data_IF_359278821319
#
_entry.id   IF_359278821319
#
_cell.length_a   1.000
_cell.length_b   1.000
_cell.length_c   1.000
_cell.angle_alpha   90.00
_cell.angle_beta   90.00
_cell.angle_gamma   90.00
#
_symmetry.space_group_name_H-M   'P 1'
#
loop_
_entity.id
_entity.type
_entity.pdbx_description
1 polymer ?
#
# COMPACT_ATOMS: atom_id res chain seq x y z
N UNK A 1 32.33 12.56 -8.18
CA UNK A 1 30.85 12.63 -9.00
C UNK A 1 30.34 11.85 -9.19
N UNK A 2 30.70 10.82 -10.05
CA UNK A 2 30.34 10.37 -11.08
C UNK A 2 29.46 9.33 -9.63
N UNK A 3 29.85 8.45 -8.91
CA UNK A 3 28.89 7.95 -7.63
C UNK A 3 28.24 8.61 -6.70
N UNK A 4 28.11 10.18 -6.63
CA UNK A 4 27.28 11.01 -6.41
C UNK A 4 26.02 10.81 -7.12
N UNK A 5 25.89 10.64 -8.89
CA UNK A 5 25.48 11.34 -9.77
C UNK A 5 24.36 9.71 -9.69
N UNK A 6 25.21 8.69 -9.50
CA UNK A 6 24.44 7.81 -9.31
C UNK A 6 23.62 7.62 -8.72
N UNK A 7 24.17 7.65 -7.22
CA UNK A 7 23.50 7.74 -5.96
C UNK A 7 21.94 8.57 -5.85
N UNK A 8 22.23 9.67 -6.60
CA UNK A 8 20.77 10.84 -6.95
C UNK A 8 19.94 10.27 -7.88
N UNK A 9 20.65 9.83 -9.15
CA UNK A 9 19.50 9.12 -10.28
C UNK A 9 18.98 8.15 -9.34
N UNK A 10 19.50 6.97 -8.82
CA UNK A 10 19.03 5.82 -7.90
C UNK A 10 18.15 5.59 -7.03
N UNK A 11 17.99 7.06 -5.83
CA UNK A 11 17.08 7.53 -5.22
C UNK A 11 16.03 8.56 -5.65
N UNK A 12 16.16 8.56 -6.61
CA UNK A 12 15.15 9.74 -7.30
C UNK A 12 14.06 8.63 -8.15
N UNK A 13 14.81 7.45 -8.77
CA UNK A 13 14.06 6.48 -9.46
C UNK A 13 13.47 5.52 -8.36
N UNK A 14 13.66 5.48 -7.29
CA UNK A 14 13.48 4.44 -6.05
C UNK A 14 12.06 5.13 -5.65
N UNK A 15 12.92 6.51 -5.30
CA UNK A 15 11.41 7.45 -4.73
C UNK A 15 10.17 7.26 -5.70
N UNK A 16 10.75 7.93 -7.14
CA UNK A 16 9.31 7.85 -7.71
C UNK A 16 8.26 6.23 -7.91
N UNK A 17 9.08 5.24 -8.12
CA UNK A 17 8.57 3.40 -7.86
C UNK A 17 7.95 3.30 -7.00
N UNK A 18 8.57 4.08 -5.12
CA UNK A 18 7.80 3.60 -4.27
C UNK A 18 6.43 4.82 -4.15
N UNK A 19 6.21 6.28 -4.64
CA UNK A 19 5.22 7.24 -4.54
C UNK A 19 4.25 7.02 -5.34
N UNK A 20 4.70 6.36 -7.01
CA UNK A 20 3.65 5.34 -7.94
C UNK A 20 3.00 4.28 -7.01
N UNK A 21 3.87 3.89 -6.48
CA UNK A 21 2.85 2.36 -5.88
C UNK A 21 2.12 2.47 -5.04
N UNK A 22 2.41 3.53 -4.00
CA UNK A 22 1.23 3.71 -3.22
C UNK A 22 0.09 5.13 -3.56
N UNK A 23 0.51 5.86 -4.48
CA UNK A 23 -1.00 6.09 -5.44
C UNK A 23 -1.60 4.65 -5.96
N UNK A 24 -0.96 4.23 -6.92
CA UNK A 24 -1.83 3.17 -6.97
C UNK A 24 -2.49 1.85 -6.34
N UNK A 25 -2.33 1.76 -5.22
CA UNK A 25 -2.65 1.13 -3.87
C UNK A 25 -3.91 1.68 -3.90
N UNK A 26 -3.77 3.10 -3.50
CA UNK A 26 -5.03 3.62 -2.92
C UNK A 26 -5.96 4.31 -3.83
N UNK A 27 -5.47 4.30 -4.74
CA UNK A 27 -6.55 4.24 -5.75
C UNK A 27 -6.92 2.81 -6.00
N UNK A 28 -6.41 1.90 -6.02
CA UNK A 28 -7.21 0.27 -6.41
C UNK A 28 -7.51 -0.13 -5.26
N UNK A 29 -7.50 0.33 -4.39
CA UNK A 29 -8.15 0.19 -2.96
C UNK A 29 -9.60 0.59 -2.65
N UNK A 30 -9.90 1.92 -3.80
CA UNK A 30 -11.06 2.32 -3.65
C UNK A 30 -11.59 3.08 -2.61
N UNK A 31 -10.56 3.70 -1.69
CA UNK A 31 -10.74 3.88 -0.44
C UNK A 31 -11.45 5.37 -0.41
N UNK A 32 -10.49 6.32 -1.20
CA UNK A 32 -10.94 7.32 -1.37
C UNK A 32 -12.51 8.06 -2.30
N UNK A 33 -12.55 7.09 -3.11
CA UNK A 33 -13.57 7.06 -3.93
C UNK A 33 -15.17 6.39 -3.15
N UNK A 34 -14.99 5.59 -2.11
CA UNK A 34 -15.70 4.99 -1.19
C UNK A 34 -16.27 5.82 -0.23
N UNK A 35 -15.20 6.79 0.25
CA UNK A 35 -15.68 7.92 1.38
C UNK A 35 -16.32 9.13 0.70
N UNK A 36 -15.87 9.75 -0.79
CA UNK A 36 -16.24 10.58 -1.74
C UNK A 36 -18.06 10.21 -1.84
N UNK A 37 -18.52 8.63 -2.02
CA UNK A 37 -19.26 8.27 -2.09
C UNK A 37 -20.53 8.16 -0.95
N UNK A 38 -20.26 8.01 0.04
CA UNK A 38 -20.25 8.07 1.23
C UNK A 38 -21.06 9.24 1.98
N UNK A 39 -20.46 10.67 1.98
CA UNK A 39 -20.84 11.51 2.29
C UNK A 39 -21.29 12.33 1.09
N UNK A 40 -21.78 11.73 -0.15
CA UNK A 40 -22.27 12.48 -1.06
C UNK A 40 -21.30 14.10 -1.90
N UNK A 41 -20.19 13.79 -1.71
CA UNK A 41 -18.98 14.91 -1.82
C UNK A 41 -18.34 14.51 -2.73
N UNK A 42 -18.68 13.90 -4.16
CA UNK A 42 -18.18 13.32 -4.94
C UNK A 42 -17.26 14.49 -5.78
N UNK A 43 -17.74 15.88 -5.68
CA UNK A 43 -17.52 17.12 -6.68
C UNK A 43 -15.80 17.37 -5.43
N UNK A 44 -15.29 16.96 -4.40
CA UNK A 44 -14.33 17.55 -3.89
C UNK A 44 -13.11 16.13 -3.54
N UNK A 45 -13.10 15.03 -5.16
CA UNK A 45 -12.37 13.74 -4.62
C UNK A 45 -11.07 14.85 -4.39
N UNK A 46 -10.81 15.49 -5.32
CA UNK A 46 -8.96 16.07 -5.23
C UNK A 46 -9.12 16.62 -3.78
N UNK A 47 -9.64 17.13 -2.97
CA UNK A 47 -9.47 17.38 -1.52
C UNK A 47 -8.73 15.94 -0.79
N UNK A 48 -9.86 14.87 -0.79
CA UNK A 48 -9.00 13.66 -0.19
C UNK A 48 -8.26 13.34 -1.00
N UNK A 49 -7.80 13.37 -2.24
CA UNK A 49 -6.31 13.28 -2.57
C UNK A 49 -4.81 13.97 -1.97
N UNK A 50 -5.34 14.99 -1.80
CA UNK A 50 -4.89 16.36 -1.30
C UNK A 50 -4.35 15.78 0.33
N UNK A 51 -5.27 15.20 0.94
CA UNK A 51 -5.23 14.96 2.19
C UNK A 51 -4.79 13.52 2.45
N UNK A 52 -4.67 12.68 1.41
CA UNK A 52 -3.65 11.29 1.49
C UNK A 52 -2.44 11.82 1.31
N UNK A 53 -2.14 12.75 0.18
CA UNK A 53 -0.66 12.72 -0.28
C UNK A 53 -0.09 13.61 0.86
N UNK A 54 -0.85 14.84 1.50
CA UNK A 54 0.20 15.49 2.66
C UNK A 54 0.28 14.59 3.81
N UNK A 55 -0.91 13.04 4.30
CA UNK A 55 -0.55 11.97 4.92
C UNK A 55 0.78 11.38 4.77
N UNK A 56 1.07 11.23 3.46
CA UNK A 56 2.22 10.26 3.18
C UNK A 56 3.27 10.83 2.90
N UNK A 57 3.33 12.67 2.85
CA UNK A 57 4.41 13.54 3.07
C UNK A 57 4.92 13.28 4.47
N UNK A 58 3.96 13.53 4.97
CA UNK A 58 4.13 13.46 6.75
C UNK A 58 4.64 12.31 7.32
N UNK A 59 4.08 10.89 7.02
CA UNK A 59 4.37 10.08 7.33
C UNK A 59 5.99 9.70 7.14
N UNK A 60 6.88 10.02 5.87
CA UNK A 60 7.91 9.78 5.34
C UNK A 60 8.59 10.38 6.03
N UNK A 61 8.42 11.94 6.34
CA UNK A 61 9.45 13.07 7.28
C UNK A 61 9.55 12.49 8.72
N UNK A 62 8.62 11.74 9.12
CA UNK A 62 8.34 11.16 10.56
C UNK A 62 9.17 9.51 10.77
N UNK A 63 9.13 9.10 9.51
CA UNK A 63 10.06 8.18 9.61
C UNK A 63 11.54 8.10 9.14
N UNK A 64 11.85 9.29 8.34
CA UNK A 64 13.35 10.13 7.88
C UNK A 64 13.74 11.03 8.96
N UNK A 65 12.92 11.09 10.48
CA UNK A 65 13.38 12.53 10.97
C UNK A 65 13.97 11.37 12.49
N UNK A 66 15.05 11.25 12.50
CA UNK A 66 15.19 10.77 14.34
C UNK A 66 14.70 12.03 14.87
N UNK A 67 13.51 12.53 14.83
CA UNK A 67 13.15 12.87 16.13
C UNK A 67 12.82 12.27 16.94
N UNK A 68 13.64 11.85 18.43
CA UNK A 68 13.19 11.11 19.63
C UNK A 68 12.16 12.61 20.22
N UNK A 69 11.03 12.58 19.67
CA UNK A 69 9.79 13.55 20.30
C UNK A 69 9.63 12.96 21.39
N UNK A 70 9.98 13.43 23.06
CA UNK A 70 9.22 12.99 24.01
C UNK A 70 7.80 13.20 24.32
N UNK A 71 6.86 12.65 23.49
CA UNK A 71 5.27 12.51 23.17
C UNK A 71 4.95 12.23 24.60
N UNK A 72 3.78 13.41 24.99
CA UNK A 72 3.51 13.11 26.34
C UNK A 72 2.23 11.91 26.10
N UNK A 73 1.79 11.29 27.36
CA UNK A 73 1.36 9.26 27.00
C UNK A 73 0.00 9.92 26.53
N UNK A 74 -0.58 10.95 26.56
CA UNK A 74 -2.17 11.13 25.61
C UNK A 74 -1.89 11.33 24.58
N UNK A 75 -0.97 12.25 23.44
CA UNK A 75 -0.62 11.82 22.00
C UNK A 75 -0.49 10.54 21.35
N UNK A 76 0.17 9.69 22.15
CA UNK A 76 0.04 8.10 21.34
C UNK A 76 -0.59 7.69 21.83
N UNK A 77 -1.96 7.97 22.64
CA UNK A 77 -3.46 7.10 22.21
C UNK A 77 -4.15 7.99 21.64
N UNK A 78 -4.18 9.37 20.90
CA UNK A 78 -4.92 9.43 19.85
C UNK A 78 -4.18 9.24 18.70
N UNK A 79 -3.11 8.89 18.85
CA UNK A 79 -2.24 8.53 17.27
C UNK A 79 -2.45 6.86 16.98
N UNK A 80 -2.84 6.31 18.30
CA UNK A 80 -2.98 4.59 18.07
C UNK A 80 -4.35 5.06 17.68
N UNK A 81 -5.66 5.71 18.26
CA UNK A 81 -7.03 5.67 17.50
C UNK A 81 -6.93 6.05 15.95
N UNK A 82 -6.39 6.77 16.02
CA UNK A 82 -6.29 7.48 14.23
C UNK A 82 -5.56 6.57 13.34
N UNK A 83 -4.63 5.19 13.65
CA UNK A 83 -3.99 4.30 12.94
C UNK A 83 -5.69 3.45 13.26
N UNK A 84 -6.01 2.81 14.13
CA UNK A 84 -6.76 1.98 14.29
C UNK A 84 -8.03 2.39 13.32
N UNK A 85 -8.74 3.32 13.42
CA UNK A 85 -9.92 3.63 12.13
C UNK A 85 -9.05 4.05 10.87
N UNK A 86 -7.70 4.37 10.82
CA UNK A 86 -7.20 3.99 8.97
C UNK A 86 -7.03 2.30 8.86
N UNK A 87 -6.44 1.44 9.87
CA UNK A 87 -6.27 -0.01 9.52
C UNK A 87 -7.90 -0.54 9.26
N UNK A 88 -9.02 -0.24 9.94
CA UNK A 88 -10.12 -0.86 10.20
C UNK A 88 -10.65 -0.59 8.90
N UNK A 89 -11.10 0.48 8.23
CA UNK A 89 -10.77 1.18 6.74
C UNK A 89 -10.07 0.49 5.66
N UNK A 90 -8.82 0.52 5.66
CA UNK A 90 -7.93 -0.49 5.13
C UNK A 90 -8.55 -1.90 4.46
N UNK A 91 -8.53 -2.69 5.80
CA UNK A 91 -9.37 -3.97 5.92
C UNK A 91 -10.65 -4.08 5.13
N UNK A 92 -11.24 -3.04 4.94
CA UNK A 92 -12.85 -3.33 4.64
C UNK A 92 -12.72 -2.89 3.09
N UNK A 93 -11.75 -1.88 2.82
CA UNK A 93 -11.34 -1.94 0.97
C UNK A 93 -10.81 -3.03 1.12
N UNK A 94 -9.73 -3.77 1.05
CA UNK A 94 -9.46 -5.00 0.76
C UNK A 94 -10.41 -5.84 0.53
N UNK A 95 -11.17 -5.97 1.60
CA UNK A 95 -12.76 -7.02 1.45
C UNK A 95 -13.26 -7.12 0.00
N UNK A 96 -13.63 -5.56 -0.38
CA UNK A 96 -14.18 -5.41 -1.38
C UNK A 96 -13.24 -5.62 -2.84
N UNK A 97 -12.73 -5.12 -2.46
CA UNK A 97 -11.57 -5.57 -3.86
C UNK A 97 -11.16 -7.43 -4.18
N UNK A 98 -11.26 -7.97 -2.85
CA UNK A 98 -10.71 -9.61 -3.03
C UNK A 98 -12.17 -9.95 -3.55
N UNK A 99 -13.36 -9.30 -2.90
CA UNK A 99 -15.01 -9.93 -3.51
C UNK A 99 -14.63 -9.34 -5.04
N UNK A 100 -14.23 -8.25 -5.09
CA UNK A 100 -14.34 -7.96 -6.74
C UNK A 100 -13.61 -8.75 -7.72
N UNK A 101 -12.39 -9.52 -7.14
CA UNK A 101 -11.47 -10.02 -7.98
C UNK A 101 -12.51 -11.04 -7.92
N UNK A 102 -13.01 -11.77 -6.86
CA UNK A 102 -13.58 -12.97 -7.07
C UNK A 102 -14.65 -13.24 -8.06
N UNK A 103 -15.24 -12.37 -8.31
CA UNK A 103 -16.58 -11.97 -9.22
C UNK A 103 -15.70 -11.94 -10.64
N UNK A 104 -14.81 -10.91 -10.91
CA UNK A 104 -13.96 -11.37 -12.19
C UNK A 104 -13.68 -12.69 -12.50
N UNK A 105 -12.79 -13.15 -11.45
CA UNK A 105 -12.65 -14.79 -11.93
C UNK A 105 -13.77 -15.39 -12.15
N UNK A 106 -15.01 -15.42 -11.54
CA UNK A 106 -15.99 -16.44 -11.97
C UNK A 106 -16.81 -15.55 -13.76
N UNK A 107 -16.68 -14.02 -13.50
CA UNK A 107 -17.17 -13.62 -14.91
C UNK A 107 -16.37 -13.88 -16.26
N UNK A 108 -14.99 -14.49 -16.00
CA UNK A 108 -13.64 -14.96 -16.77
C UNK A 108 -13.83 -16.07 -17.54
N UNK A 109 -14.70 -16.81 -16.73
CA UNK A 109 -14.82 -18.69 -16.52
C UNK A 109 -14.13 -18.89 -16.24
N UNK A 110 -12.88 -18.69 -15.04
CA UNK A 110 -11.70 -19.11 -14.47
C UNK A 110 -11.90 -19.68 -13.08
N UNK A 111 -13.54 -20.39 -13.28
CA UNK A 111 -13.91 -21.18 -11.99
C UNK A 111 -12.53 -23.16 -12.06
N UNK A 112 -12.34 -23.55 -13.18
CA UNK A 112 -11.91 -24.25 -13.25
C UNK A 112 -10.18 -24.53 -13.07
N UNK A 113 -9.96 -23.15 -13.78
CA UNK A 113 -8.35 -22.47 -13.28
C UNK A 113 -7.73 -22.67 -12.13
N UNK A 114 -8.68 -21.72 -11.71
CA UNK A 114 -8.08 -21.15 -10.05
C UNK A 114 -7.21 -21.53 -9.40
N UNK A 115 -7.43 -23.13 -8.89
CA UNK A 115 -6.48 -24.25 -8.58
C UNK A 115 -5.09 -24.28 -8.79
N UNK A 116 -5.25 -24.41 -10.71
CA UNK A 116 -3.60 -24.48 -11.35
C UNK A 116 -2.96 -22.75 -10.83
N UNK A 117 -3.81 -22.09 -10.66
CA UNK A 117 -3.13 -20.61 -11.00
C UNK A 117 -2.40 -20.41 -8.96
N UNK A 118 -3.29 -20.70 -8.48
CA UNK A 118 -2.25 -20.81 -6.89
C UNK A 118 -1.62 -22.26 -6.94
N UNK A 119 -1.49 -23.25 -7.24
CA UNK A 119 -0.43 -24.19 -7.08
C UNK A 119 0.64 -23.71 -8.05
N UNK A 120 1.12 -22.71 -9.08
CA UNK A 120 1.60 -21.68 -9.68
C UNK A 120 2.70 -21.04 -8.84
N UNK A 121 1.12 -19.65 -8.22
CA UNK A 121 2.15 -19.12 -7.16
C UNK A 121 2.55 -19.71 -5.72
N UNK A 122 2.09 -20.66 -5.78
CA UNK A 122 2.82 -21.61 -4.73
C UNK A 122 3.99 -22.27 -4.94
N UNK A 123 4.26 -22.74 -6.01
CA UNK A 123 5.26 -23.46 -6.83
C UNK A 123 6.71 -22.26 -6.78
N UNK A 124 6.13 -21.23 -7.18
CA UNK A 124 6.75 -19.81 -7.61
C UNK A 124 7.16 -19.19 -6.18
N UNK A 125 6.82 -19.09 -4.82
CA UNK A 125 6.83 -19.03 -3.77
C UNK A 125 8.26 -20.19 -3.15
N UNK A 126 7.87 -21.34 -3.21
CA UNK A 126 8.68 -22.59 -2.90
C UNK A 126 9.94 -22.72 -3.69
N UNK A 127 9.95 -22.54 -4.85
CA UNK A 127 11.44 -21.68 -5.64
C UNK A 127 11.66 -20.90 -5.81
N UNK A 128 11.20 -19.72 -5.09
CA UNK A 128 12.07 -18.65 -4.33
C UNK A 128 12.24 -18.87 -3.25
N UNK A 129 12.22 -19.41 -1.97
CA UNK A 129 12.04 -19.99 -0.78
C UNK A 129 13.70 -20.72 -0.86
N UNK A 130 13.45 -21.36 -1.94
CA UNK A 130 14.93 -22.44 -2.25
C UNK A 130 15.72 -22.15 -2.64
N UNK A 131 15.69 -20.80 -3.52
CA UNK A 131 16.92 -20.23 -4.01
C UNK A 131 17.27 -19.18 -3.25
N UNK A 132 16.25 -18.22 -2.32
CA UNK A 132 16.96 -17.51 -1.11
C UNK A 132 17.53 -18.37 -0.13
N UNK A 133 17.34 -19.60 0.29
CA UNK A 133 18.16 -20.44 1.26
C UNK A 133 19.45 -20.81 0.31
N UNK A 134 19.35 -21.22 -0.78
CA UNK A 134 20.65 -22.06 -1.77
C UNK A 134 21.56 -20.77 -2.18
N UNK A 135 21.19 -19.74 -2.05
CA UNK A 135 22.00 -18.80 -2.61
C UNK A 135 22.87 -17.92 -1.02
N UNK A 136 22.77 -18.44 0.04
CA UNK A 136 23.57 -18.27 0.97
C UNK A 136 23.53 -16.81 1.54
N UNK A 137 22.37 -16.05 1.49
CA UNK A 137 22.24 -14.78 2.27
C UNK A 137 22.57 -14.64 3.42
N UNK A 138 23.31 -14.81 3.78
CA UNK A 138 23.53 -14.48 5.57
C UNK A 138 23.84 -13.15 5.76
#
# INVERSE_FOLDING_TARGET
MLPEILLITAGLSLGFFIASGLVALVIGLGIVTRYAGITKTAGSLRFYECCCMAGALFGDLFSLGTFSFSLPSWTAGVFWLFAGIYLGSWIIALGEVVNLFSILCRRIGLTRGLPFVILCMAAGKIAGSLYYFASGFQ
#
